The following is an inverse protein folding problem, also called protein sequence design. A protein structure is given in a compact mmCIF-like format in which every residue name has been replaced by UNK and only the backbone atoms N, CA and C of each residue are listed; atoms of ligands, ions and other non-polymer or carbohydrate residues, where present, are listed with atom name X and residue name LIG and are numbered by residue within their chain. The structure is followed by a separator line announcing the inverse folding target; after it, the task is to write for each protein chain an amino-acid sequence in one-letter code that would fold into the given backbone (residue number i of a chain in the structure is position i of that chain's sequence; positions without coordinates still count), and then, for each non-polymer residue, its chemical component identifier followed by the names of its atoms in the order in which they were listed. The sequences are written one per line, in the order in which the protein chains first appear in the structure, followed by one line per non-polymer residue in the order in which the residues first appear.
data_IF_472480349547
#
_entry.id   IF_472480349547
#
_cell.length_a   1.000
_cell.length_b   1.000
_cell.length_c   1.000
_cell.angle_alpha   90.00
_cell.angle_beta   90.00
_cell.angle_gamma   90.00
#
_symmetry.space_group_name_H-M   'P 1'
#
loop_
_entity.id
_entity.type
_entity.pdbx_description
1 polymer ?
#
# COMPACT_ATOMS: atom_id res chain seq x y z
N UNK A 1 0.95 -11.00 -1.56
CA UNK A 1 1.77 -9.65 -1.17
C UNK A 1 0.44 -8.90 -0.80
N UNK A 2 0.18 -7.61 0.18
CA UNK A 2 -0.65 -6.51 0.25
C UNK A 2 -0.66 -5.86 -1.20
N UNK A 3 0.46 -5.62 -1.77
CA UNK A 3 0.45 -5.04 -2.95
C UNK A 3 -0.84 -5.57 -4.21
N UNK A 4 -0.53 -6.97 -4.23
CA UNK A 4 -1.36 -7.77 -5.59
C UNK A 4 -2.99 -7.58 -5.04
N UNK A 5 -3.30 -6.98 -4.11
CA UNK A 5 -4.61 -6.67 -3.69
C UNK A 5 -4.91 -5.26 -4.24
N UNK A 6 -4.20 -4.79 -4.02
CA UNK A 6 -4.34 -2.85 -4.11
C UNK A 6 -4.53 -3.10 -6.09
N UNK A 7 -3.43 -3.60 -6.38
CA UNK A 7 -3.35 -3.40 -8.42
C UNK A 7 -4.81 -3.91 -8.97
N UNK A 8 -5.46 -4.63 -8.02
CA UNK A 8 -6.74 -5.62 -8.84
C UNK A 8 -7.97 -4.10 -8.39
N UNK A 9 -7.84 -3.16 -8.20
CA UNK A 9 -9.04 -1.88 -7.83
C UNK A 9 -8.49 -0.41 -9.06
N UNK A 10 -8.41 -0.68 -9.86
CA UNK A 10 -8.90 -0.31 -11.43
C UNK A 10 -8.53 1.36 -11.29
N UNK A 11 -7.53 1.53 -10.24
CA UNK A 11 -6.48 3.44 -10.37
C UNK A 11 -5.21 2.70 -11.11
N UNK A 12 -4.41 3.47 -12.04
CA UNK A 12 -3.11 3.64 -12.60
C UNK A 12 -2.53 3.72 -11.29
N UNK A 13 -1.17 2.73 -10.99
CA UNK A 13 -0.45 2.44 -10.16
C UNK A 13 0.65 3.01 -11.01
N UNK A 14 2.09 3.86 -10.43
CA UNK A 14 3.14 4.32 -11.05
C UNK A 14 3.73 3.16 -11.44
N UNK A 15 4.02 3.62 -12.70
CA UNK A 15 4.96 2.53 -13.46
C UNK A 15 6.29 1.55 -12.76
N UNK A 16 6.09 1.79 -11.47
CA UNK A 16 7.15 1.14 -10.73
C UNK A 16 6.85 0.82 -8.96
N UNK A 17 5.52 0.22 -8.96
CA UNK A 17 5.00 0.29 -7.93
C UNK A 17 5.74 -0.31 -6.23
N UNK A 18 6.42 -1.60 -6.38
CA UNK A 18 7.28 -2.21 -5.89
C UNK A 18 8.94 -1.12 -5.54
N UNK A 19 9.21 -0.94 -4.84
CA UNK A 19 10.52 -0.47 -4.02
C UNK A 19 10.58 -1.10 -3.09
N UNK A 20 11.75 -1.67 -2.74
CA UNK A 20 12.25 -1.65 -1.21
C UNK A 20 12.57 -0.88 -0.71
N UNK A 21 12.40 -0.15 -0.01
CA UNK A 21 13.05 1.12 0.71
C UNK A 21 13.63 1.54 2.06
N UNK A 22 14.55 1.81 2.36
CA UNK A 22 14.60 1.51 3.52
C UNK A 22 14.21 3.02 4.62
N UNK A 23 13.35 2.68 4.46
CA UNK A 23 12.53 4.09 4.95
C UNK A 23 11.96 3.44 6.40
N UNK A 24 12.16 3.89 7.56
CA UNK A 24 12.03 3.39 9.28
C UNK A 24 11.06 3.48 9.56
N UNK A 25 10.03 4.19 8.38
CA UNK A 25 8.51 3.51 8.59
C UNK A 25 8.47 2.13 8.15
N UNK A 26 8.93 1.37 7.54
CA UNK A 26 8.30 -0.11 7.05
C UNK A 26 9.16 -0.85 7.59
N UNK A 27 10.02 -0.38 8.39
CA UNK A 27 10.92 -1.58 9.36
C UNK A 27 10.05 -2.03 10.65
N UNK A 28 8.88 -2.35 10.84
CA UNK A 28 8.31 -3.43 11.82
C UNK A 28 8.59 -4.41 11.43
N UNK A 29 9.11 -5.62 12.46
CA UNK A 29 9.35 -6.52 11.62
C UNK A 29 7.88 -7.79 12.14
N UNK A 30 6.84 -7.45 13.14
CA UNK A 30 5.95 -7.53 13.52
C UNK A 30 4.12 -7.43 12.83
N UNK A 31 4.12 -6.13 12.37
CA UNK A 31 2.93 -5.66 11.59
C UNK A 31 3.40 -5.56 10.02
N UNK A 32 2.50 -6.11 8.89
CA UNK A 32 2.48 -5.80 7.74
C UNK A 32 2.68 -3.99 7.37
N UNK A 33 3.75 -3.70 7.21
CA UNK A 33 3.69 -2.06 6.83
C UNK A 33 3.80 -1.55 5.23
N UNK A 34 2.87 -0.77 4.75
CA UNK A 34 3.08 -0.51 3.19
C UNK A 34 3.24 1.39 3.22
N UNK A 35 3.64 2.21 2.32
CA UNK A 35 3.68 3.59 2.15
C UNK A 35 3.21 3.62 1.21
N UNK A 36 1.84 4.29 0.91
CA UNK A 36 1.28 4.69 -0.72
C UNK A 36 1.71 6.18 -0.76
N UNK A 37 2.34 6.59 -1.98
CA UNK A 37 2.43 7.80 -2.89
C UNK A 37 1.38 7.65 -3.77
N UNK A 38 0.00 9.10 -2.96
CA UNK A 38 -0.99 9.50 -3.56
C UNK A 38 -0.89 10.61 -4.42
N UNK A 39 0.51 11.00 -5.21
CA UNK A 39 0.37 12.02 -5.94
C UNK A 39 1.61 13.08 -5.40
N UNK A 40 1.49 14.04 -6.40
CA UNK A 40 3.12 15.23 -5.82
C UNK A 40 2.68 16.67 -5.80
N UNK A 41 2.60 17.25 -4.30
CA UNK A 41 2.38 17.99 -4.50
C UNK A 41 2.82 19.53 -5.53
N UNK A 42 4.01 19.09 -5.76
CA UNK A 42 4.75 19.73 -7.05
C UNK A 42 4.47 19.97 -8.24
N UNK A 43 3.42 19.17 -8.50
CA UNK A 43 2.50 18.73 -9.37
C UNK A 43 1.01 19.31 -9.65
N UNK A 44 1.07 20.55 -10.30
CA UNK A 44 -0.31 21.51 -9.92
C UNK A 44 -1.64 19.90 -10.08
N UNK A 45 -1.66 19.32 -10.76
CA UNK A 45 -2.44 18.41 -11.31
C UNK A 45 -2.92 17.08 -9.94
N UNK A 46 -2.00 17.29 -9.49
CA UNK A 46 -1.87 16.56 -8.54
C UNK A 46 -2.43 16.76 -7.22
N UNK A 47 -1.97 18.23 -6.85
CA UNK A 47 -2.19 19.26 -5.67
C UNK A 47 -3.98 18.79 -5.92
N UNK A 48 -4.43 19.42 -7.25
CA UNK A 48 -5.74 19.94 -7.21
C UNK A 48 -6.58 18.88 -7.00
N UNK A 49 -6.12 17.31 -7.11
CA UNK A 49 -6.87 16.20 -7.35
C UNK A 49 -6.50 15.87 -5.36
N UNK A 50 -5.66 15.93 -4.77
CA UNK A 50 -5.17 15.89 -3.55
C UNK A 50 -5.88 17.20 -2.45
N UNK A 51 -6.14 18.21 -2.83
CA UNK A 51 -7.00 18.77 -2.47
C UNK A 51 -9.02 19.37 -2.67
N UNK A 52 -9.06 18.41 -3.11
CA UNK A 52 -10.48 18.01 -3.68
C UNK A 52 -11.02 16.77 -2.23
N UNK A 53 -11.75 17.05 -1.57
CA UNK A 53 -12.22 15.92 -0.69
C UNK A 53 -13.21 14.60 -1.35
N UNK A 54 -13.85 14.99 -2.57
CA UNK A 54 -14.60 14.19 -3.43
C UNK A 54 -13.64 12.90 -3.79
N UNK A 55 -12.57 13.59 -4.50
CA UNK A 55 -11.80 12.84 -4.98
C UNK A 55 -10.96 11.93 -3.99
N UNK A 56 -10.22 12.84 -2.93
CA UNK A 56 -9.59 12.15 -1.73
C UNK A 56 -10.45 10.88 -1.34
N UNK A 57 -11.78 11.14 -0.91
CA UNK A 57 -12.56 10.21 -0.38
C UNK A 57 -12.96 9.17 -1.50
N UNK A 58 -12.83 8.64 -2.29
CA UNK A 58 -12.83 8.16 -3.82
C UNK A 58 -11.65 7.15 -3.52
N UNK A 59 -10.12 7.79 -3.92
CA UNK A 59 -8.96 7.13 -3.45
C UNK A 59 -8.95 6.38 -2.14
N UNK A 60 -9.35 6.84 -0.91
CA UNK A 60 -9.14 6.28 0.38
C UNK A 60 -10.38 5.10 0.23
N UNK A 61 -11.43 5.08 -0.56
CA UNK A 61 -12.10 3.87 -0.48
C UNK A 61 -11.84 2.61 -1.17
N UNK A 62 -11.21 3.02 -1.86
CA UNK A 62 -9.75 1.75 -2.68
C UNK A 62 -9.09 1.61 -1.67
N UNK A 63 -8.95 2.28 -0.82
CA UNK A 63 -7.32 1.31 -0.45
C UNK A 63 -7.92 0.86 0.96
N UNK A 64 -9.37 1.51 1.57
CA UNK A 64 -9.49 0.34 2.64
C UNK A 64 -10.21 -0.95 2.08
N UNK A 65 -11.27 -1.03 0.88
CA UNK A 65 -11.08 -1.99 0.00
C UNK A 65 -10.46 -3.21 -0.16
N UNK A 66 -8.60 -2.74 -0.21
CA UNK A 66 -7.65 -3.54 -0.27
C UNK A 66 -7.41 -3.90 0.91
N UNK A 67 -6.98 -3.39 1.86
CA UNK A 67 -7.02 -3.62 3.26
C UNK A 67 -7.93 -4.87 3.75
N UNK A 68 -9.25 -4.87 3.27
CA UNK A 68 -9.95 -5.65 3.54
C UNK A 68 -10.00 -6.53 3.22
N UNK A 69 -9.74 -6.90 1.63
CA UNK A 69 -9.61 -8.00 0.91
C UNK A 69 -8.30 -8.99 1.61
N UNK A 70 -7.08 -7.75 2.10
CA UNK A 70 -5.68 -8.48 2.48
C UNK A 70 -5.63 -9.50 3.99
N UNK A 71 -6.79 -8.90 4.68
CA UNK A 71 -7.07 -9.94 6.10
C UNK A 71 -8.71 -10.17 5.78
N UNK A 72 -9.13 -10.81 4.96
CA UNK A 72 -10.52 -11.51 4.70
C UNK A 72 -9.99 -13.17 3.91
N UNK A 73 -8.73 -12.95 3.04
CA UNK A 73 -8.31 -14.33 2.88
C UNK A 73 -7.48 -14.73 4.20
N UNK A 74 -8.00 -16.13 4.10
CA UNK A 74 -6.52 -17.31 5.53
C UNK A 74 -5.38 -16.37 5.19
N UNK A 75 -4.75 -15.27 5.13
CA UNK A 75 -3.24 -14.73 5.82
C UNK A 75 -2.28 -16.40 5.69
N UNK A 76 -1.74 -16.93 4.01
CA UNK A 76 -0.88 -17.64 3.95
C UNK A 76 0.26 -17.03 5.18
N UNK A 77 0.74 -18.34 5.82
CA UNK A 77 1.59 -17.87 7.05
C UNK A 77 2.73 -16.93 6.98
N UNK A 78 2.17 -15.86 7.75
CA UNK A 78 3.21 -14.56 7.91
C UNK A 78 4.78 -15.63 7.92
N UNK A 79 5.57 -15.64 7.36
CA UNK A 79 6.97 -15.86 7.35
C UNK A 79 7.78 -14.78 7.98
N UNK A 80 7.78 -14.64 9.01
CA UNK A 80 8.58 -14.00 9.69
C UNK A 80 10.31 -14.16 9.74
N UNK A 81 10.93 -13.10 9.48
CA UNK A 81 12.44 -13.23 9.29
C UNK A 81 13.36 -13.96 9.91
N UNK A 82 12.50 -14.63 11.45
CA UNK A 82 12.69 -15.34 12.40
C UNK A 82 13.26 -16.78 12.12
N UNK A 83 12.14 -17.21 11.43
CA UNK A 83 11.79 -18.78 11.08
C UNK A 83 13.27 -19.31 9.85
N UNK A 84 13.78 -18.71 9.57
CA UNK A 84 14.66 -19.43 8.53
C UNK A 84 16.49 -19.81 9.82
N UNK A 85 16.45 -19.87 10.39
CA UNK A 85 17.43 -20.21 11.38
C UNK A 85 17.70 -20.85 12.79
N UNK A 86 16.50 -22.50 11.89
CA UNK A 86 16.47 -23.44 13.07
C UNK A 86 16.13 -24.76 12.27
N UNK A 87 16.61 -25.45 11.51
CA UNK A 87 16.16 -27.01 10.12
C UNK A 87 17.07 -27.37 10.11
#
# INVERSE_FOLDING_TARGET
MLLTHLEGADHPLLRRSHRDAGLAVLLAPDVPAILLEMGFITNPEDERVLSDERARRRLMRSVAEGIDRYFREPAAPVMVAGDIAGG
#
